data_IF_564663083882
#
_entry.id   IF_564663083882
#
_cell.length_a   1.000
_cell.length_b   1.000
_cell.length_c   1.000
_cell.angle_alpha   90.00
_cell.angle_beta   90.00
_cell.angle_gamma   90.00
#
_symmetry.space_group_name_H-M   'P 1'
#
loop_
_entity.id
_entity.type
_entity.pdbx_description
1 polymer ?
#
# COMPACT_ATOMS: atom_id res chain seq x y z
N UNK A 1 18.81 40.85 -52.22
CA UNK A 1 19.41 39.44 -52.26
C UNK A 1 19.63 39.13 -50.58
N UNK A 2 19.24 37.66 -50.03
CA UNK A 2 19.23 37.27 -48.39
C UNK A 2 18.34 37.60 -47.32
N UNK A 3 16.92 36.73 -47.84
CA UNK A 3 16.57 36.63 -47.14
C UNK A 3 16.69 35.30 -45.95
N UNK A 4 16.82 36.19 -44.87
CA UNK A 4 17.61 35.36 -43.82
C UNK A 4 16.31 34.27 -42.76
N UNK A 5 16.81 32.53 -43.70
CA UNK A 5 15.74 32.31 -43.10
C UNK A 5 15.74 31.57 -41.60
N UNK A 6 15.37 31.88 -40.64
CA UNK A 6 15.35 31.53 -39.41
C UNK A 6 15.01 29.93 -39.32
N UNK A 7 15.94 29.30 -39.68
CA UNK A 7 15.42 27.75 -39.50
C UNK A 7 14.91 27.62 -37.80
N UNK A 8 13.92 27.78 -36.99
CA UNK A 8 13.18 27.00 -35.77
C UNK A 8 13.65 26.11 -35.96
N UNK A 9 15.20 25.75 -34.62
CA UNK A 9 15.04 24.36 -34.30
C UNK A 9 13.53 24.12 -33.43
N UNK A 10 13.34 22.73 -34.42
CA UNK A 10 11.70 22.47 -33.46
C UNK A 10 12.59 21.43 -32.04
N UNK A 11 12.40 22.34 -31.24
CA UNK A 11 12.80 22.32 -29.73
C UNK A 11 11.97 20.99 -29.87
N UNK A 12 11.70 19.51 -30.19
CA UNK A 12 10.75 18.61 -29.59
C UNK A 12 10.46 18.90 -27.90
N UNK A 13 9.15 19.19 -28.07
CA UNK A 13 8.46 18.99 -26.47
C UNK A 13 8.55 17.87 -26.01
N UNK A 14 9.45 18.30 -24.38
CA UNK A 14 9.46 16.66 -23.86
C UNK A 14 7.62 16.36 -23.49
N UNK A 15 7.84 15.09 -24.21
CA UNK A 15 6.40 14.50 -23.58
C UNK A 15 6.20 13.51 -22.70
N UNK A 16 6.30 14.01 -21.17
CA UNK A 16 6.21 13.61 -19.71
C UNK A 16 5.77 11.95 -19.86
N UNK A 17 4.49 11.99 -20.31
CA UNK A 17 3.48 10.96 -20.61
C UNK A 17 4.40 9.93 -21.01
N UNK A 18 4.76 10.19 -22.25
CA UNK A 18 5.52 9.27 -23.03
C UNK A 18 6.40 8.82 -22.16
N UNK A 19 7.64 9.26 -21.41
CA UNK A 19 8.75 8.92 -20.53
C UNK A 19 8.59 8.37 -19.73
N UNK A 20 7.27 8.71 -18.91
CA UNK A 20 6.34 7.94 -17.81
C UNK A 20 6.26 6.32 -18.31
N UNK A 21 5.82 6.36 -19.71
CA UNK A 21 5.42 4.83 -20.32
C UNK A 21 6.81 3.92 -20.52
N UNK A 22 7.75 4.89 -21.17
CA UNK A 22 9.21 4.30 -21.42
C UNK A 22 9.89 3.88 -20.73
N UNK A 23 9.98 4.49 -19.07
CA UNK A 23 10.49 4.15 -17.99
C UNK A 23 9.65 2.81 -17.46
N UNK A 24 8.39 2.68 -17.70
CA UNK A 24 7.51 1.11 -17.34
C UNK A 24 7.77 0.27 -17.93
N UNK A 25 8.58 0.33 -19.32
CA UNK A 25 8.12 -0.50 -20.66
C UNK A 25 10.16 -1.11 -20.14
N UNK A 26 11.03 -0.23 -19.96
CA UNK A 26 12.22 -0.63 -20.01
C UNK A 26 12.93 -0.94 -18.47
N UNK A 27 12.50 -0.66 -17.31
CA UNK A 27 12.97 -0.69 -16.48
C UNK A 27 11.83 -1.94 -15.55
N UNK A 28 10.52 -1.37 -15.34
CA UNK A 28 9.71 -1.79 -14.52
C UNK A 28 9.08 -3.05 -14.53
N UNK A 29 8.12 -3.32 -16.08
CA UNK A 29 8.03 -4.74 -16.45
C UNK A 29 8.50 -5.68 -16.47
N UNK A 30 10.42 -5.71 -17.35
CA UNK A 30 11.02 -6.69 -17.05
C UNK A 30 11.59 -7.01 -15.73
N UNK A 31 11.58 -6.13 -14.87
CA UNK A 31 12.05 -6.54 -13.66
C UNK A 31 10.64 -7.52 -12.48
N UNK A 32 9.50 -7.21 -13.12
CA UNK A 32 8.01 -7.94 -12.36
C UNK A 32 8.26 -9.36 -13.30
N UNK A 33 8.55 -9.47 -14.79
CA UNK A 33 8.45 -10.46 -15.91
C UNK A 33 9.33 -11.33 -15.12
N UNK A 34 10.71 -10.91 -15.01
CA UNK A 34 11.81 -11.73 -14.28
C UNK A 34 11.44 -12.33 -12.78
N UNK A 35 10.44 -11.93 -12.06
CA UNK A 35 9.92 -11.80 -10.65
C UNK A 35 8.53 -13.28 -10.80
N UNK A 36 8.10 -13.31 -12.08
CA UNK A 36 7.09 -14.34 -12.74
C UNK A 36 5.78 -13.36 -12.48
N UNK A 37 5.72 -12.16 -12.04
CA UNK A 37 4.56 -11.71 -12.05
C UNK A 37 3.88 -11.23 -13.04
N UNK A 38 2.35 -11.62 -12.97
CA UNK A 38 1.10 -11.43 -14.18
C UNK A 38 0.74 -9.96 -13.46
N UNK A 39 0.69 -9.67 -15.23
CA UNK A 39 0.47 -8.35 -15.24
C UNK A 39 -1.09 -7.66 -15.51
N UNK A 40 -1.19 -6.84 -15.15
CA UNK A 40 -2.64 -6.03 -15.46
C UNK A 40 -2.66 -4.64 -15.51
N UNK A 41 -2.62 -3.90 -16.56
CA UNK A 41 -2.39 -2.41 -16.58
C UNK A 41 -1.25 -1.85 -16.06
N UNK A 42 -1.52 -1.36 -14.72
CA UNK A 42 -0.18 -0.70 -14.06
C UNK A 42 -0.31 -1.54 -12.54
N UNK A 43 -1.02 -3.39 -12.76
CA UNK A 43 -1.00 -3.74 -11.60
C UNK A 43 0.05 -5.11 -11.78
N UNK A 44 0.39 -5.82 -10.66
CA UNK A 44 1.47 -6.79 -10.95
C UNK A 44 0.94 -7.97 -9.62
N UNK A 45 0.55 -8.82 -9.78
CA UNK A 45 0.64 -9.89 -8.88
C UNK A 45 0.88 -11.25 -9.03
N UNK A 46 1.58 -11.85 -8.21
CA UNK A 46 2.22 -13.03 -8.65
C UNK A 46 1.93 -14.08 -6.67
N UNK A 47 1.03 -15.05 -7.34
CA UNK A 47 1.00 -15.84 -6.31
C UNK A 47 1.53 -16.83 -5.90
N UNK A 48 2.11 -16.76 -4.52
CA UNK A 48 2.99 -17.89 -3.27
C UNK A 48 2.29 -18.20 -2.22
N UNK A 49 2.50 -19.84 -3.06
CA UNK A 49 1.23 -20.44 -1.62
C UNK A 49 0.09 -20.13 -0.91
N UNK A 50 0.02 -19.88 0.33
CA UNK A 50 -1.44 -19.13 -0.24
C UNK A 50 -1.88 -17.68 0.43
N UNK A 51 -0.55 -16.78 -0.26
CA UNK A 51 -0.58 -15.51 -0.39
C UNK A 51 -0.30 -15.11 -2.01
N UNK A 52 -0.97 -13.60 -1.97
CA UNK A 52 -0.46 -13.15 -3.13
C UNK A 52 -0.14 -11.91 -3.07
N UNK A 53 1.24 -11.60 -3.55
CA UNK A 53 1.77 -10.51 -3.42
C UNK A 53 1.21 -9.57 -4.80
N UNK A 54 0.87 -8.52 -4.42
CA UNK A 54 0.49 -7.65 -5.30
C UNK A 54 1.29 -5.94 -5.05
N UNK A 55 1.95 -5.62 -6.66
CA UNK A 55 2.48 -4.22 -6.59
C UNK A 55 1.24 -3.66 -7.63
N UNK A 56 1.10 -1.80 -7.49
CA UNK A 56 0.15 -1.31 -7.96
C UNK A 56 1.06 0.05 -8.39
N UNK A 57 1.48 0.50 -9.50
CA UNK A 57 1.71 1.84 -9.97
C UNK A 57 0.78 2.87 -10.29
N UNK A 58 0.78 3.32 -9.11
CA UNK A 58 -0.48 4.54 -8.99
C UNK A 58 0.02 6.07 -9.19
N UNK A 59 -0.48 6.34 -10.04
CA UNK A 59 -0.47 7.57 -11.15
C UNK A 59 -0.99 9.26 -9.66
N UNK A 60 -0.48 9.87 -9.77
CA UNK A 60 -1.41 11.06 -8.93
C UNK A 60 -2.10 11.82 -9.64
N UNK A 61 -3.20 11.74 -8.84
CA UNK A 61 -4.52 12.54 -9.72
C UNK A 61 -4.38 14.05 -9.97
N UNK A 62 -2.96 14.87 -9.48
CA UNK A 62 -2.80 15.64 -10.01
C UNK A 62 -1.81 16.16 -11.00
N UNK A 63 -1.38 14.91 -11.95
CA UNK A 63 -0.94 15.30 -13.14
C UNK A 63 -1.88 16.09 -14.17
N UNK A 64 -0.58 16.44 -14.91
CA UNK A 64 -0.69 17.20 -15.97
C UNK A 64 0.36 17.26 -16.89
N UNK A 65 0.69 18.22 -18.04
CA UNK A 65 1.25 17.97 -18.78
C UNK A 65 3.02 18.11 -18.72
N UNK A 66 3.18 19.15 -17.95
CA UNK A 66 4.66 19.30 -17.14
C UNK A 66 4.46 18.80 -15.91
N UNK A 67 4.04 17.76 -15.22
CA UNK A 67 4.61 17.24 -14.45
C UNK A 67 3.83 15.37 -14.01
N UNK A 68 4.62 14.62 -14.02
CA UNK A 68 4.02 13.21 -13.69
C UNK A 68 4.89 12.47 -12.12
N UNK A 69 3.93 12.44 -11.10
CA UNK A 69 4.13 12.39 -10.58
C UNK A 69 3.74 10.78 -10.00
N UNK A 70 3.93 9.97 -9.56
CA UNK A 70 4.01 8.41 -9.30
C UNK A 70 4.00 7.28 -8.35
N UNK A 71 3.76 6.65 -7.52
CA UNK A 71 4.27 5.73 -6.57
C UNK A 71 3.78 3.99 -6.92
N UNK A 72 4.31 3.15 -5.95
CA UNK A 72 4.01 1.89 -6.06
C UNK A 72 3.57 1.53 -4.31
N UNK A 73 2.32 1.25 -4.90
CA UNK A 73 1.54 0.51 -3.13
C UNK A 73 2.11 -1.15 -3.71
N UNK A 74 2.28 -1.48 -2.31
CA UNK A 74 2.77 -2.85 -2.66
C UNK A 74 1.51 -3.56 -1.37
N UNK A 75 1.09 -4.80 -1.62
CA UNK A 75 0.18 -5.43 -0.62
C UNK A 75 0.32 -6.98 -0.77
N UNK A 76 0.04 -7.68 0.12
CA UNK A 76 0.02 -9.20 0.42
C UNK A 76 -1.88 -9.83 1.11
N UNK A 77 -2.10 -10.36 -0.37
CA UNK A 77 -3.26 -10.91 0.15
C UNK A 77 -3.63 -12.52 0.55
N UNK A 78 -3.61 -12.36 1.79
CA UNK A 78 -4.37 -13.72 1.85
C UNK A 78 -5.72 -14.17 1.75
N UNK A 79 -5.79 -15.43 0.85
CA UNK A 79 -7.13 -15.98 0.41
C UNK A 79 -7.93 -16.35 1.31
N UNK A 80 -7.63 -16.76 2.36
CA UNK A 80 -8.75 -17.27 3.38
C UNK A 80 -8.77 -16.70 4.45
N UNK A 81 -8.06 -15.27 4.56
CA UNK A 81 -8.23 -14.25 5.71
C UNK A 81 -9.76 -13.47 4.53
N UNK A 82 -9.25 -13.01 3.49
CA UNK A 82 -10.55 -12.72 2.74
C UNK A 82 -11.49 -12.93 2.87
N UNK A 83 -11.48 -14.68 2.62
CA UNK A 83 -13.34 -15.21 2.47
C UNK A 83 -13.56 -14.88 4.05
N UNK A 84 -12.76 -14.95 5.01
CA UNK A 84 -13.46 -15.12 6.71
C UNK A 84 -13.57 -13.77 6.92
N UNK A 85 -13.31 -12.88 6.15
CA UNK A 85 -13.97 -11.18 6.61
C UNK A 85 -15.52 -11.32 5.46
N UNK A 86 -16.02 -12.09 5.10
CA UNK A 86 -17.23 -12.32 4.17
C UNK A 86 -17.37 -11.64 2.96
N UNK A 87 -15.94 -12.02 2.43
CA UNK A 87 -15.91 -11.70 1.03
C UNK A 87 -15.69 -13.13 -0.13
N UNK A 88 -17.23 -13.30 -0.50
CA UNK A 88 -17.22 -14.97 -0.86
C UNK A 88 -16.98 -14.90 -2.72
N UNK A 89 -16.19 -13.52 -3.28
CA UNK A 89 -15.61 -13.65 -4.97
C UNK A 89 -14.25 -13.42 -4.54
N UNK A 90 -13.57 -14.20 -4.67
CA UNK A 90 -11.94 -13.73 -4.80
C UNK A 90 -12.08 -12.87 -6.01
N UNK A 91 -11.33 -11.39 -6.14
CA UNK A 91 -11.44 -10.70 -7.45
C UNK A 91 -10.06 -11.46 -8.36
N UNK A 92 -10.12 -11.87 -9.28
CA UNK A 92 -9.59 -12.61 -10.54
C UNK A 92 -8.01 -11.98 -11.00
N UNK A 93 -8.13 -10.42 -10.42
CA UNK A 93 -6.90 -9.99 -10.03
C UNK A 93 -7.10 -9.35 -9.52
N UNK A 94 -6.36 -9.37 -8.08
CA UNK A 94 -6.41 -8.56 -6.62
C UNK A 94 -5.42 -7.25 -7.12
N UNK A 95 -6.18 -6.15 -6.08
CA UNK A 95 -5.61 -5.24 -6.25
C UNK A 95 -5.32 -4.96 -4.54
N UNK A 96 -4.59 -3.56 -4.70
CA UNK A 96 -3.65 -3.31 -3.23
C UNK A 96 -4.71 -3.13 -2.14
N UNK A 97 -6.11 -2.59 -2.23
CA UNK A 97 -6.87 -2.17 -1.36
C UNK A 97 -7.71 -3.80 -0.96
N UNK A 98 -7.67 -4.46 -1.50
CA UNK A 98 -8.15 -5.95 -1.18
C UNK A 98 -7.03 -6.78 -0.48
N UNK A 99 -6.20 -6.31 0.06
CA UNK A 99 -4.68 -6.89 0.56
C UNK A 99 -5.21 -6.43 2.01
N UNK A 100 -4.79 -7.91 2.66
CA UNK A 100 -4.98 -7.41 4.27
C UNK A 100 -3.78 -6.45 4.99
N UNK A 101 -2.27 -6.62 4.17
CA UNK A 101 -1.17 -6.31 4.37
C UNK A 101 -0.85 -4.94 3.31
N UNK A 102 -0.53 -3.81 3.34
CA UNK A 102 -0.21 -3.10 2.33
C UNK A 102 0.94 -2.29 2.69
N UNK A 103 1.81 -1.37 1.83
CA UNK A 103 2.51 -0.22 2.19
C UNK A 103 3.12 0.24 0.98
N UNK A 104 3.80 1.62 1.10
CA UNK A 104 4.24 1.89 -0.12
C UNK A 104 5.98 2.06 -0.34
N UNK A 105 6.57 1.65 -1.54
CA UNK A 105 7.97 1.60 -1.94
C UNK A 105 8.45 2.37 -1.15
N UNK A 106 8.08 4.19 -1.27
CA UNK A 106 8.32 5.07 -0.74
C UNK A 106 8.89 4.55 1.14
N UNK A 107 8.35 4.21 1.78
CA UNK A 107 8.47 3.85 2.62
C UNK A 107 9.95 2.71 3.72
N UNK A 108 9.64 2.24 2.46
CA UNK A 108 11.01 0.78 2.27
C UNK A 108 11.90 1.85 1.99
N UNK A 109 12.17 2.48 0.74
CA UNK A 109 13.27 3.35 0.83
C UNK A 109 13.80 4.52 1.09
N UNK A 110 12.66 5.48 1.78
CA UNK A 110 12.99 6.37 2.29
C UNK A 110 12.74 6.66 3.95
N UNK A 111 11.75 5.90 4.11
CA UNK A 111 10.91 6.11 5.66
C UNK A 111 9.84 6.97 5.13
N UNK A 112 9.00 7.08 4.57
CA UNK A 112 8.04 8.25 4.07
C UNK A 112 7.09 7.94 2.69
N UNK A 113 6.30 8.79 2.65
CA UNK A 113 5.56 8.59 1.63
C UNK A 113 6.30 9.46 0.46
N UNK A 114 7.13 8.57 -0.25
CA UNK A 114 7.82 8.73 -1.77
C UNK A 114 6.76 8.78 -3.01
N UNK A 115 6.98 9.88 -3.59
CA UNK A 115 6.10 9.72 -4.89
C UNK A 115 7.40 10.01 -6.42
N UNK A 116 8.10 9.43 -6.96
CA UNK A 116 8.68 9.63 -8.07
C UNK A 116 8.34 10.71 -8.99
N UNK A 117 8.66 11.58 -9.31
CA UNK A 117 8.41 12.72 -10.06
C UNK A 117 9.38 13.36 -11.37
N UNK A 118 8.79 13.27 -12.39
CA UNK A 118 8.73 13.79 -13.81
C UNK A 118 8.55 15.18 -14.34
N UNK A 119 9.35 16.36 -14.26
CA UNK A 119 9.00 17.66 -14.28
C UNK A 119 10.24 17.98 -15.07
N UNK A 120 10.21 19.23 -15.43
CA UNK A 120 11.48 20.09 -15.92
C UNK A 120 13.01 19.99 -15.74
N UNK A 121 13.35 19.58 -14.27
CA UNK A 121 13.89 19.93 -13.48
C UNK A 121 14.68 18.18 -13.49
N UNK A 122 14.03 17.04 -13.53
CA UNK A 122 14.33 15.60 -13.34
C UNK A 122 14.46 15.04 -15.16
N UNK A 123 15.72 14.61 -15.40
CA UNK A 123 16.03 13.80 -16.30
C UNK A 123 15.42 12.13 -16.20
N UNK A 124 14.97 12.02 -17.45
CA UNK A 124 14.51 10.18 -17.43
C UNK A 124 15.36 9.27 -17.07
N UNK A 125 17.02 9.80 -17.29
CA UNK A 125 18.12 8.70 -16.97
C UNK A 125 17.88 8.16 -15.52
N UNK A 126 18.27 9.47 -14.90
CA UNK A 126 18.08 9.91 -13.02
C UNK A 126 17.28 8.98 -13.07
N UNK A 127 15.81 9.27 -13.37
CA UNK A 127 14.60 8.69 -12.48
C UNK A 127 15.07 6.83 -12.92
N UNK A 128 15.09 6.51 -14.00
CA UNK A 128 15.33 5.49 -14.67
C UNK A 128 16.34 4.65 -13.53
N UNK A 129 17.49 5.09 -13.32
CA UNK A 129 18.41 4.67 -12.24
C UNK A 129 18.38 4.44 -11.10
N UNK A 130 17.56 5.39 -10.32
CA UNK A 130 16.67 5.77 -9.01
C UNK A 130 15.67 4.52 -8.37
N UNK A 131 14.97 4.16 -10.35
CA UNK A 131 13.66 2.96 -9.80
C UNK A 131 14.75 2.51 -9.98
N UNK A 132 15.64 1.55 -10.95
CA UNK A 132 16.71 0.64 -10.83
C UNK A 132 16.78 0.07 -9.56
N UNK A 133 17.70 0.77 -8.82
CA UNK A 133 18.22 0.88 -7.25
C UNK A 133 16.74 0.26 -6.73
N UNK A 134 16.09 1.07 -6.23
CA UNK A 134 15.05 1.28 -5.57
C UNK A 134 14.17 -0.31 -5.71
N UNK A 135 13.67 -0.57 -7.02
CA UNK A 135 13.33 -2.05 -7.30
C UNK A 135 14.35 -3.59 -6.57
N UNK A 136 15.75 -3.27 -7.29
CA UNK A 136 16.19 -4.43 -7.26
C UNK A 136 16.88 -4.47 -5.31
N UNK A 137 17.33 -3.04 -5.11
CA UNK A 137 18.04 -3.31 -3.71
C UNK A 137 17.11 -3.62 -2.30
N UNK A 138 15.52 -2.98 -2.73
CA UNK A 138 14.86 -3.11 -1.40
C UNK A 138 13.55 -3.88 -1.84
N UNK A 139 12.81 -3.58 -3.21
CA UNK A 139 11.17 -4.28 -3.46
C UNK A 139 11.75 -5.38 -3.79
N UNK A 140 12.77 -5.92 -4.34
CA UNK A 140 12.66 -7.59 -4.47
C UNK A 140 13.34 -8.37 -3.19
N UNK A 141 14.08 -7.86 -2.06
CA UNK A 141 14.51 -8.64 -1.35
C UNK A 141 13.13 -8.53 -0.19
N UNK A 142 11.97 -7.52 -0.70
CA UNK A 142 11.21 -7.28 0.67
C UNK A 142 10.36 -8.41 0.11
N UNK A 143 10.23 -8.73 -1.68
CA UNK A 143 9.09 -9.65 -1.92
C UNK A 143 9.48 -11.00 -1.13
N UNK A 144 10.78 -11.58 -1.23
CA UNK A 144 11.58 -12.27 -1.50
C UNK A 144 11.36 -12.66 -0.04
N UNK A 145 11.36 -12.12 0.93
CA UNK A 145 11.42 -12.48 2.35
C UNK A 145 10.13 -12.69 2.58
N UNK A 146 9.03 -12.05 2.18
CA UNK A 146 7.58 -11.94 2.83
C UNK A 146 6.66 -12.86 1.76
N UNK A 147 6.62 -14.43 2.17
CA UNK A 147 6.47 -15.18 1.28
C UNK A 147 5.14 -16.12 1.41
N UNK A 148 4.83 -15.85 2.56
CA UNK A 148 3.73 -16.76 3.61
C UNK A 148 3.79 -16.26 4.73
N UNK A 149 2.40 -16.47 5.96
CA UNK A 149 1.76 -15.98 6.66
C UNK A 149 3.14 -15.75 7.88
N UNK A 150 3.87 -16.92 8.10
CA UNK A 150 4.71 -16.73 9.28
C UNK A 150 6.44 -15.23 8.85
N UNK A 151 5.97 -14.98 7.44
CA UNK A 151 6.97 -13.95 7.00
C UNK A 151 6.08 -12.56 7.02
N UNK A 152 4.68 -12.90 7.18
CA UNK A 152 4.05 -11.47 7.32
C UNK A 152 3.70 -11.13 8.55
N UNK A 153 3.86 -12.53 9.51
CA UNK A 153 3.36 -11.93 10.78
C UNK A 153 5.19 -11.49 11.78
N UNK A 154 6.41 -11.85 11.14
CA UNK A 154 7.50 -11.14 11.08
C UNK A 154 7.42 -9.76 11.02
N UNK A 155 6.83 -9.70 9.65
CA UNK A 155 6.61 -7.94 9.33
C UNK A 155 5.80 -7.58 10.13
N UNK A 156 4.68 -8.05 10.47
CA UNK A 156 3.20 -7.19 11.47
C UNK A 156 4.18 -7.24 12.61
N UNK A 157 5.00 -7.78 13.30
CA UNK A 157 5.61 -7.80 14.51
C UNK A 157 7.47 -6.35 14.61
N UNK A 158 7.52 -6.44 13.19
CA UNK A 158 8.72 -5.25 13.07
C UNK A 158 7.95 -3.89 12.61
N UNK A 159 6.97 -3.83 12.16
CA UNK A 159 6.26 -2.66 11.92
C UNK A 159 6.66 -1.64 12.02
N UNK A 160 7.07 -1.20 13.11
CA UNK A 160 7.34 0.70 13.69
C UNK A 160 8.11 1.20 12.30
N UNK A 161 9.11 0.22 11.99
CA UNK A 161 10.02 1.21 10.90
C UNK A 161 9.14 1.34 9.33
N UNK A 162 8.29 0.46 9.11
CA UNK A 162 8.01 0.26 7.24
C UNK A 162 6.65 1.29 7.28
N UNK A 163 5.79 1.68 8.14
CA UNK A 163 4.90 2.17 7.94
C UNK A 163 3.48 1.25 7.22
N UNK A 164 2.74 0.28 7.87
CA UNK A 164 2.40 -0.54 7.25
C UNK A 164 0.75 -0.09 6.89
N UNK A 165 -0.26 -0.63 6.06
CA UNK A 165 -1.40 -0.18 6.29
C UNK A 165 -2.02 -1.61 6.56
N UNK A 166 -2.81 -2.36 7.82
CA UNK A 166 -3.59 -3.23 8.05
C UNK A 166 -4.07 -3.11 9.10
N UNK A 167 -5.30 -3.69 8.85
CA UNK A 167 -6.66 -3.65 9.95
C UNK A 167 -6.16 -4.50 11.07
N UNK A 168 -6.64 -4.19 12.44
CA UNK A 168 -6.39 -5.08 13.47
C UNK A 168 -6.57 -6.27 13.30
N UNK A 169 -7.85 -6.76 12.53
CA UNK A 169 -8.63 -8.09 12.36
C UNK A 169 -7.61 -8.81 11.43
N UNK A 170 -7.09 -8.00 10.44
CA UNK A 170 -6.06 -8.75 9.79
C UNK A 170 -5.15 -9.55 10.98
N UNK A 171 -4.53 -8.48 11.34
CA UNK A 171 -3.52 -8.69 12.26
C UNK A 171 -3.94 -9.70 13.06
N UNK A 172 -5.10 -9.91 13.78
CA UNK A 172 -5.55 -10.84 14.93
C UNK A 172 -5.51 -12.15 14.51
N UNK A 173 -6.17 -12.32 12.52
CA UNK A 173 -6.37 -13.72 11.99
C UNK A 173 -4.80 -14.14 11.76
N UNK A 174 -4.22 -12.73 11.42
CA UNK A 174 -2.58 -13.45 10.85
C UNK A 174 -1.73 -14.72 11.66
N UNK A 175 -1.69 -13.64 13.11
CA UNK A 175 -1.35 -14.21 14.37
C UNK A 175 -2.35 -15.52 14.64
N UNK A 176 -3.40 -15.46 14.72
CA UNK A 176 -4.15 -16.85 14.91
C UNK A 176 -3.19 -18.04 14.02
N UNK A 177 -3.41 -17.62 12.90
CA UNK A 177 -2.87 -18.82 11.41
C UNK A 177 -1.77 -19.31 11.77
N UNK A 178 -0.71 -18.64 12.34
CA UNK A 178 0.56 -18.83 12.49
C UNK A 178 0.62 -19.63 13.77
N UNK A 179 -0.04 -19.86 14.74
CA UNK A 179 -0.11 -20.16 15.83
C UNK A 179 0.18 -19.61 17.08
N UNK A 180 0.27 -18.02 16.85
CA UNK A 180 0.65 -16.80 18.51
C UNK A 180 -0.53 -16.95 18.66
N UNK A 181 -1.46 -17.62 19.24
CA UNK A 181 -2.48 -17.34 20.11
C UNK A 181 -2.57 -16.47 20.87
N UNK A 182 -1.67 -16.51 22.03
CA UNK A 182 -1.62 -15.35 23.31
C UNK A 182 -1.10 -13.78 22.66
N UNK A 183 -0.75 -13.22 21.69
CA UNK A 183 -0.61 -12.34 21.29
C UNK A 183 -2.07 -12.27 20.19
N UNK A 184 -2.33 -13.27 19.75
CA UNK A 184 -3.62 -12.76 19.24
C UNK A 184 -5.41 -12.54 19.87
N UNK A 185 -4.86 -12.90 21.33
CA UNK A 185 -5.66 -12.99 22.26
C UNK A 185 -5.46 -11.57 22.71
N UNK A 186 -4.09 -11.13 23.15
CA UNK A 186 -4.19 -9.74 23.63
C UNK A 186 -4.49 -8.29 22.80
N UNK A 187 -4.53 -8.85 21.77
CA UNK A 187 -4.84 -7.85 20.55
C UNK A 187 -6.43 -7.74 20.15
N UNK A 188 -6.77 -9.17 20.71
CA UNK A 188 -8.40 -9.68 20.27
C UNK A 188 -8.60 -8.44 21.56
N UNK A 189 -8.50 -8.68 22.90
CA UNK A 189 -9.44 -8.24 24.24
C UNK A 189 -8.76 -6.69 23.93
N UNK A 190 -7.62 -5.99 23.24
CA UNK A 190 -7.51 -5.49 23.07
C UNK A 190 -8.77 -3.80 22.37
N UNK A 191 -8.91 -4.47 21.38
CA UNK A 191 -9.63 -4.29 19.98
C UNK A 191 -11.16 -4.68 20.69
N UNK A 192 -11.61 -5.11 21.55
CA UNK A 192 -12.58 -5.55 22.09
C UNK A 192 -13.01 -4.57 22.94
N UNK A 193 -12.21 -4.51 23.58
CA UNK A 193 -12.07 -3.16 25.08
C UNK A 193 -12.60 -1.99 24.64
N UNK A 194 -11.43 -1.33 23.13
CA UNK A 194 -11.77 -0.58 22.70
C UNK A 194 -12.90 -0.01 21.53
N UNK A 195 -13.51 -1.38 21.37
CA UNK A 195 -14.74 -1.09 20.40
C UNK A 195 -16.10 -1.18 21.15
N UNK A 196 -15.75 -1.18 22.50
CA UNK A 196 -16.63 -0.82 23.35
C UNK A 196 -16.87 0.75 24.13
N UNK A 197 -15.93 0.90 24.51
CA UNK A 197 -15.33 2.22 24.30
C UNK A 197 -14.65 3.27 23.47
N UNK A 198 -16.00 3.99 22.38
CA UNK A 198 -15.14 4.51 21.67
C UNK A 198 -15.08 6.09 22.54
N UNK A 199 -14.10 6.31 21.57
CA UNK A 199 -13.51 8.01 22.13
C UNK A 199 -14.68 9.01 21.28
N UNK A 200 -15.02 9.70 21.45
CA UNK A 200 -15.56 10.66 20.97
C UNK A 200 -14.51 11.61 20.01
N UNK A 201 -14.81 11.78 18.92
CA UNK A 201 -14.09 12.72 18.11
C UNK A 201 -14.10 13.94 18.25
N UNK A 202 -12.96 14.82 18.39
CA UNK A 202 -12.44 15.92 18.39
C UNK A 202 -11.68 16.37 17.35
N UNK A 203 -11.75 17.23 16.65
CA UNK A 203 -10.38 18.32 15.84
C UNK A 203 -10.63 19.89 15.92
N UNK A 204 -9.62 20.06 15.83
CA UNK A 204 -9.64 21.83 15.99
C UNK A 204 -8.22 22.32 14.97
N UNK A 205 -9.14 22.70 14.01
CA UNK A 205 -8.35 23.66 12.93
C UNK A 205 -7.81 25.34 13.27
N UNK A 206 -7.33 25.22 13.25
CA UNK A 206 -6.44 26.80 13.36
C UNK A 206 -5.88 27.26 11.99
N UNK A 207 -7.06 28.25 11.20
CA UNK A 207 -6.74 28.84 10.53
C UNK A 207 -5.87 30.11 10.45
N UNK A 208 -5.15 30.09 9.11
CA UNK A 208 -3.96 31.27 8.98
C UNK A 208 -3.90 32.52 9.64
N UNK A 209 -5.81 32.93 9.77
CA UNK A 209 -5.98 34.22 10.54
C UNK A 209 -6.30 34.11 11.84
N UNK A 210 -5.91 32.85 12.64
CA UNK A 210 -5.95 32.70 14.02
C UNK A 210 -7.74 31.90 14.15
N UNK A 211 -8.41 32.00 13.52
CA UNK A 211 -9.63 31.32 14.11
C UNK A 211 -9.55 29.91 13.92
N UNK A 212 -10.22 29.71 15.04
CA UNK A 212 -10.71 28.32 15.64
C UNK A 212 -11.56 27.97 14.99
N UNK A 213 -11.44 26.45 14.27
CA UNK A 213 -12.99 25.56 14.08
C UNK A 213 -12.61 24.65 14.83
N UNK A 214 -13.56 23.91 16.02
CA UNK A 214 -13.78 22.53 16.84
C UNK A 214 -15.10 21.86 15.97
N UNK A 215 -14.69 20.62 15.40
CA UNK A 215 -15.41 19.63 15.30
C UNK A 215 -15.58 18.74 16.08
N UNK A 216 -16.80 18.39 16.76
CA UNK A 216 -17.33 17.14 17.46
C UNK A 216 -17.93 16.10 16.93
N UNK A 217 -17.56 15.07 17.15
CA UNK A 217 -18.76 13.78 17.05
C UNK A 217 -18.95 12.88 17.87
N UNK A 218 -20.31 12.83 18.55
CA UNK A 218 -20.34 11.58 19.85
C UNK A 218 -19.90 10.03 19.25
N UNK A 219 -19.20 9.43 19.69
CA UNK A 219 -19.07 8.09 19.77
C UNK A 219 -19.97 6.92 19.55
N UNK A 220 -20.33 6.25 18.91
CA UNK A 220 -21.09 4.95 18.87
C UNK A 220 -20.47 3.59 18.71
N UNK A 221 -20.86 2.93 19.89
CA UNK A 221 -20.42 1.28 19.57
C UNK A 221 -20.98 0.50 17.98
N UNK A 222 -19.83 0.72 17.56
CA UNK A 222 -20.13 0.10 16.18
C UNK A 222 -20.29 -1.40 16.31
N UNK A 223 -21.63 -2.27 16.60
CA UNK A 223 -22.23 -3.09 16.73
C UNK A 223 -21.71 -4.31 15.86
N UNK A 224 -21.41 -4.06 14.52
CA UNK A 224 -20.70 -5.14 13.79
C UNK A 224 -19.45 -5.59 13.85
N UNK A 225 -18.29 -4.41 14.26
CA UNK A 225 -16.84 -4.88 14.44
C UNK A 225 -17.02 -5.39 15.27
N UNK A 226 -17.90 -5.21 16.66
CA UNK A 226 -17.68 -5.77 18.17
C UNK A 226 -18.11 -7.49 17.99
N UNK A 227 -19.31 -7.58 17.28
CA UNK A 227 -19.84 -8.77 16.69
C UNK A 227 -18.47 -9.35 15.99
N UNK A 228 -18.32 -8.94 14.99
CA UNK A 228 -16.85 -9.88 14.03
C UNK A 228 -15.73 -10.29 15.62
N UNK A 229 -15.48 -9.32 16.15
CA UNK A 229 -14.60 -9.84 17.13
C UNK A 229 -14.95 -10.88 18.21
N UNK A 230 -16.07 -10.74 18.58
CA UNK A 230 -17.00 -12.25 19.44
C UNK A 230 -16.77 -13.50 18.14
N UNK A 231 -17.08 -13.37 17.12
CA UNK A 231 -17.07 -14.50 16.14
C UNK A 231 -15.58 -14.68 15.47
N UNK A 232 -14.69 -13.94 15.73
CA UNK A 232 -12.91 -14.40 15.88
C UNK A 232 -12.67 -15.14 16.85
N UNK A 233 -12.92 -14.91 18.41
CA UNK A 233 -12.81 -15.18 19.12
C UNK A 233 -13.31 -16.72 19.67
N UNK A 234 -14.80 -16.91 18.71
CA UNK A 234 -15.56 -18.15 19.60
C UNK A 234 -15.48 -19.16 18.55
N UNK A 235 -14.96 -18.81 16.90
CA UNK A 235 -14.20 -19.32 16.34
C UNK A 235 -12.83 -20.34 16.28
N UNK A 236 -12.36 -19.52 17.18
CA UNK A 236 -10.81 -19.93 17.18
C UNK A 236 -10.35 -20.15 18.66
N UNK A 237 -11.65 -20.69 19.56
CA UNK A 237 -11.85 -20.93 20.88
C UNK A 237 -10.56 -19.91 21.91
N UNK A 238 -10.55 -18.51 21.57
CA UNK A 238 -10.71 -17.82 22.25
C UNK A 238 -11.44 -16.99 23.15
N UNK A 239 -11.21 -17.15 24.30
CA UNK A 239 -11.77 -16.58 25.72
C UNK A 239 -11.42 -14.36 25.47
N UNK A 240 -12.60 -13.72 24.93
CA UNK A 240 -12.70 -12.60 25.37
C UNK A 240 -12.71 -12.00 26.73
N UNK A 241 -11.80 -11.30 27.43
CA UNK A 241 -11.81 -10.49 28.62
C UNK A 241 -12.92 -9.65 28.42
N UNK A 242 -14.12 -9.61 28.98
CA UNK A 242 -15.36 -8.08 29.66
C UNK A 242 -14.48 -7.36 30.55
#
# INVERSE_FOLDING_TARGET
>A
MFQFLFKKKNKVERNLQLEFNEILKNIVYPFFKELEFRKNGNGFNKNISELTQVVNIQKSRWNHQDNVSFTFNIGFFATEIYTENGNNEIPKFIREYDCQISTRLGQLVKGNDYWYELHKNTTKENLEMEIHSHLNDYLRPFLEKNIDLISLKDLILNDENINLTTSEISKIQILIKVGEIERAKELLNTAFSNALNPKDYVSKIVYPDGTEEIQTSTAKINTEYVERLKRIGKENSITIKY
#
